data_IF_953551306186
#
_entry.id   IF_953551306186
#
_cell.length_a   1.000
_cell.length_b   1.000
_cell.length_c   1.000
_cell.angle_alpha   90.00
_cell.angle_beta   90.00
_cell.angle_gamma   90.00
#
_symmetry.space_group_name_H-M   'P 1'
#
loop_
_entity.id
_entity.type
_entity.pdbx_description
1 polymer ?
#
# COMPACT_ATOMS: atom_id res chain seq x y z
N UNK A 1 -10.16 -9.70 16.27
CA UNK A 1 -8.99 -9.48 15.47
C UNK A 1 -9.44 -9.57 14.12
N UNK A 2 -9.08 -9.03 13.43
CA UNK A 2 -8.65 -8.79 11.91
C UNK A 2 -7.37 -9.97 11.21
N UNK A 3 -7.81 -10.76 10.63
CA UNK A 3 -6.72 -11.39 10.39
C UNK A 3 -7.14 -12.12 8.92
N UNK A 4 -6.21 -12.06 7.64
CA UNK A 4 -6.85 -12.84 6.93
C UNK A 4 -5.83 -13.97 6.34
N UNK A 5 -6.13 -14.87 5.71
CA UNK A 5 -5.89 -16.21 5.55
C UNK A 5 -5.35 -16.88 4.05
N UNK A 6 -4.32 -16.62 3.71
CA UNK A 6 -3.89 -16.52 2.25
C UNK A 6 -3.59 -17.86 1.58
N UNK A 7 -4.13 -18.69 0.81
CA UNK A 7 -3.10 -19.92 -0.24
C UNK A 7 -1.74 -19.56 -0.48
N UNK A 8 -1.10 -20.53 -0.55
CA UNK A 8 0.27 -20.57 -0.45
C UNK A 8 0.35 -19.83 -2.11
N UNK A 9 0.04 -20.30 -2.87
CA UNK A 9 -0.11 -19.68 -4.32
C UNK A 9 0.18 -18.30 -4.25
N UNK A 10 -0.75 -17.59 -3.90
CA UNK A 10 -0.70 -16.12 -3.79
C UNK A 10 0.54 -15.58 -3.03
N UNK A 11 1.29 -16.04 -2.66
CA UNK A 11 2.91 -15.92 -2.16
C UNK A 11 3.72 -16.09 -3.00
N UNK A 12 3.82 -17.00 -3.89
CA UNK A 12 4.52 -17.39 -4.91
C UNK A 12 3.87 -16.11 -6.21
N UNK A 13 3.11 -15.98 -6.59
CA UNK A 13 2.54 -14.98 -7.24
C UNK A 13 3.05 -13.54 -6.68
N UNK A 14 2.94 -13.06 -5.11
CA UNK A 14 3.19 -11.72 -5.04
C UNK A 14 5.09 -12.10 -5.31
N UNK A 15 5.28 -12.97 -5.07
CA UNK A 15 7.14 -13.08 -5.50
C UNK A 15 7.72 -12.62 -6.77
N UNK A 16 6.34 -12.99 -7.55
CA UNK A 16 6.81 -12.71 -9.22
C UNK A 16 6.47 -11.56 -9.56
N UNK A 17 5.61 -10.50 -8.79
CA UNK A 17 5.43 -9.47 -9.58
C UNK A 17 6.23 -8.18 -8.92
N UNK A 18 6.01 -7.34 -10.13
CA UNK A 18 7.33 -6.36 -10.05
C UNK A 18 6.95 -5.39 -9.10
N UNK A 19 5.78 -5.41 -8.32
CA UNK A 19 5.47 -4.39 -7.66
C UNK A 19 4.39 -4.53 -6.19
N UNK A 20 4.40 -4.60 -5.06
CA UNK A 20 3.52 -4.86 -4.05
C UNK A 20 2.28 -4.46 -4.99
N UNK A 21 1.20 -4.86 -3.81
CA UNK A 21 0.10 -4.79 -4.55
C UNK A 21 -0.08 -3.64 -3.20
N UNK A 22 -0.77 -2.33 -3.25
CA UNK A 22 -0.58 -1.02 -2.18
C UNK A 22 -1.02 -1.64 -0.92
N UNK A 23 -1.61 -2.56 -0.68
CA UNK A 23 -2.08 -3.52 0.91
C UNK A 23 -1.19 -3.51 1.72
N UNK A 24 -0.03 -4.09 0.69
CA UNK A 24 0.97 -5.02 1.19
C UNK A 24 2.14 -3.54 1.39
N UNK A 25 2.45 -2.69 0.02
CA UNK A 25 2.81 -1.23 -0.37
C UNK A 25 3.17 -0.75 0.98
N UNK A 26 1.94 0.11 1.24
CA UNK A 26 1.38 0.31 2.67
C UNK A 26 2.77 0.16 4.45
N UNK A 27 2.85 -1.04 4.06
CA UNK A 27 4.13 -1.80 4.71
C UNK A 27 3.61 -3.15 5.13
N UNK A 28 4.40 -3.85 5.95
CA UNK A 28 4.20 -5.18 6.63
C UNK A 28 5.50 -5.42 7.08
N UNK A 29 5.53 -6.40 7.80
CA UNK A 29 6.72 -7.06 8.63
C UNK A 29 6.40 -8.71 8.50
N UNK A 30 7.57 -9.37 8.41
CA UNK A 30 7.32 -11.01 8.52
C UNK A 30 7.94 -11.40 10.01
N UNK A 31 6.68 -11.68 10.42
CA UNK A 31 6.94 -12.19 11.63
C UNK A 31 7.36 -13.47 11.93
N UNK A 32 7.42 -14.71 10.87
CA UNK A 32 7.60 -16.05 10.47
C UNK A 32 7.85 -16.15 9.37
N UNK A 33 8.64 -16.49 9.36
CA UNK A 33 8.76 -17.71 7.53
C UNK A 33 10.00 -18.86 7.93
N UNK A 34 9.13 -20.24 8.10
CA UNK A 34 9.37 -21.68 8.12
C UNK A 34 10.03 -22.09 6.91
N UNK A 35 9.87 -21.67 5.73
CA UNK A 35 10.11 -21.87 4.49
C UNK A 35 10.60 -21.08 3.50
N UNK A 36 11.09 -19.92 4.10
CA UNK A 36 11.81 -18.67 3.48
C UNK A 36 11.33 -18.34 2.12
N UNK A 37 9.94 -18.69 2.20
CA UNK A 37 9.31 -17.86 1.17
C UNK A 37 9.10 -16.62 0.97
N UNK A 38 9.14 -15.62 2.05
CA UNK A 38 9.02 -14.25 2.00
C UNK A 38 10.33 -13.43 1.67
N UNK A 39 11.89 -14.25 1.98
CA UNK A 39 13.51 -13.65 1.53
C UNK A 39 13.08 -13.46 0.28
N UNK A 40 12.24 -12.86 -0.84
CA UNK A 40 12.49 -13.08 -1.80
C UNK A 40 11.65 -11.83 -1.96
N UNK A 41 10.38 -11.42 -1.28
CA UNK A 41 9.70 -10.54 -1.45
C UNK A 41 9.98 -8.73 -1.28
N UNK A 42 9.14 -7.84 -2.40
CA UNK A 42 10.08 -6.78 -2.40
C UNK A 42 10.00 -6.10 -0.72
N UNK A 43 10.21 -5.13 -0.44
CA UNK A 43 10.14 -4.38 1.01
C UNK A 43 9.34 -3.22 0.24
N UNK A 44 8.61 -2.43 1.33
CA UNK A 44 7.29 -1.96 0.69
C UNK A 44 8.11 -0.53 0.85
N UNK A 45 7.50 -0.02 0.11
CA UNK A 45 8.11 1.80 -1.19
C UNK A 45 7.51 2.56 0.02
N UNK A 46 6.45 2.51 0.97
CA UNK A 46 5.41 3.32 1.63
C UNK A 46 4.95 4.25 0.35
N UNK A 47 4.35 3.74 -0.70
CA UNK A 47 4.24 5.10 -1.67
C UNK A 47 2.62 4.66 -2.63
N UNK A 48 1.98 3.68 -1.87
CA UNK A 48 1.18 3.00 -2.26
C UNK A 48 -0.32 4.45 -2.25
N UNK A 49 0.10 5.39 -1.13
CA UNK A 49 -1.02 6.21 -1.06
C UNK A 49 -0.55 7.37 -1.08
N UNK A 50 0.47 8.03 -1.03
CA UNK A 50 1.65 9.02 -1.02
C UNK A 50 1.20 9.69 -2.32
N UNK A 51 0.16 11.13 -2.48
CA UNK A 51 -0.42 11.46 -3.61
C UNK A 51 1.17 12.80 -3.37
N UNK A 52 1.31 12.82 -4.73
CA UNK A 52 2.23 14.10 -5.45
C UNK A 52 1.66 15.27 -4.53
N UNK A 53 2.97 16.22 -4.55
CA UNK A 53 2.80 17.70 -4.33
C UNK A 53 1.61 18.59 -5.12
N UNK A 54 0.50 18.53 -4.77
CA UNK A 54 -0.33 19.58 -5.83
C UNK A 54 -0.08 21.08 -6.02
N UNK A 55 -0.82 20.86 -7.29
CA UNK A 55 -0.13 22.46 -7.84
C UNK A 55 -0.90 23.40 -7.18
N UNK A 56 -0.63 24.77 -6.75
CA UNK A 56 -1.56 25.87 -6.38
C UNK A 56 -2.85 25.48 -6.45
N UNK A 57 -3.04 25.37 -7.88
CA UNK A 57 -4.03 25.61 -8.47
C UNK A 57 -5.52 24.23 -7.93
N UNK A 58 -4.85 23.41 -7.86
CA UNK A 58 -5.54 22.04 -7.07
C UNK A 58 -5.70 22.11 -5.58
N UNK A 59 -4.40 22.68 -4.90
CA UNK A 59 -4.66 23.00 -3.62
C UNK A 59 -5.94 23.81 -3.32
N UNK A 60 -6.27 24.99 -3.59
CA UNK A 60 -7.26 26.18 -3.67
C UNK A 60 -8.74 25.38 -4.09
N UNK A 61 -8.88 24.51 -5.01
CA UNK A 61 -9.79 23.95 -5.40
C UNK A 61 -10.03 23.48 -4.02
N UNK A 62 -9.56 22.35 -3.85
CA UNK A 62 -9.42 20.78 -2.60
C UNK A 62 -10.19 21.89 -1.48
N UNK A 63 -9.60 22.94 -1.16
CA UNK A 63 -9.33 23.91 0.05
C UNK A 63 -11.17 24.50 0.18
N UNK A 64 -11.48 25.19 -1.02
CA UNK A 64 -12.76 25.60 -1.18
C UNK A 64 -13.96 24.74 -1.12
N UNK A 65 -13.72 23.45 -1.99
CA UNK A 65 -14.65 22.18 -1.53
C UNK A 65 -14.75 21.68 -0.56
N UNK A 66 -13.55 22.16 0.52
CA UNK A 66 -14.04 21.52 1.42
C UNK A 66 -15.02 22.05 2.55
N UNK A 67 -14.56 23.65 2.81
CA UNK A 67 -15.23 24.49 3.35
C UNK A 67 -16.56 24.56 3.11
N UNK A 68 -16.88 24.49 1.52
CA UNK A 68 -18.62 24.50 0.77
C UNK A 68 -19.62 23.45 1.33
N UNK A 69 -18.53 22.07 1.42
CA UNK A 69 -19.18 20.76 1.78
C UNK A 69 -19.54 21.21 3.26
N UNK A 70 -19.13 21.72 3.80
CA UNK A 70 -18.98 22.17 5.26
C UNK A 70 -20.08 23.12 6.37
N UNK A 71 -20.74 23.87 5.05
CA UNK A 71 -22.08 24.32 5.40
C UNK A 71 -23.09 23.83 5.34
#
# INVERSE_FOLDING_TARGET
MDCSVWPHAVLERLSAEADLPDSLDVGYQVLLDKDNRTSRWKLPSYMAHVSGRPTEAEYLSLIGEFWWEAT
#
